data_IF_010271873487
#
_entry.id   IF_010271873487
#
_cell.length_a   1.000
_cell.length_b   1.000
_cell.length_c   1.000
_cell.angle_alpha   90.00
_cell.angle_beta   90.00
_cell.angle_gamma   90.00
#
_symmetry.space_group_name_H-M   'P 1'
#
loop_
_entity.id
_entity.type
_entity.pdbx_description
1 polymer ?
#
# COMPACT_ATOMS: atom_id res chain seq x y z
N UNK A 1 53.11 3.98 13.27
CA UNK A 1 52.55 3.85 14.18
C UNK A 1 52.46 3.25 15.49
N UNK A 2 52.52 4.15 16.41
CA UNK A 2 53.20 3.17 17.45
C UNK A 2 52.43 2.39 17.69
N UNK A 3 52.62 1.02 18.49
CA UNK A 3 51.48 -0.10 18.45
C UNK A 3 50.67 -0.11 19.62
N UNK A 4 51.12 0.64 20.83
CA UNK A 4 50.54 1.63 22.14
C UNK A 4 49.40 2.97 21.91
N UNK A 5 49.37 3.80 20.59
CA UNK A 5 48.28 4.18 19.97
C UNK A 5 47.14 3.24 19.32
N UNK A 6 47.51 2.69 18.79
CA UNK A 6 46.84 1.46 18.07
C UNK A 6 45.93 0.78 18.81
N UNK A 7 46.40 -0.01 20.22
CA UNK A 7 45.76 -0.88 21.37
C UNK A 7 44.83 0.43 22.06
N UNK A 8 45.18 1.94 22.59
CA UNK A 8 44.14 2.82 23.01
C UNK A 8 43.33 3.22 21.65
N UNK A 9 43.49 2.91 20.64
CA UNK A 9 42.59 3.46 19.37
C UNK A 9 40.94 2.05 19.84
N UNK A 10 42.00 1.00 19.14
CA UNK A 10 41.08 -0.29 19.66
C UNK A 10 39.89 -0.38 21.30
N UNK A 11 40.62 0.45 21.90
CA UNK A 11 39.81 0.77 23.25
C UNK A 11 38.66 1.35 22.84
N UNK A 12 38.90 1.95 22.34
CA UNK A 12 37.66 3.33 22.20
C UNK A 12 36.74 3.02 21.69
N UNK A 13 36.92 2.10 20.37
CA UNK A 13 36.35 1.18 19.39
C UNK A 13 35.28 0.57 20.09
N UNK A 14 36.31 -0.06 20.81
CA UNK A 14 34.82 -1.55 21.81
C UNK A 14 33.97 -0.69 22.85
N UNK A 15 34.41 0.38 23.66
CA UNK A 15 33.83 1.14 24.39
C UNK A 15 32.76 2.10 23.62
N UNK A 16 32.97 2.69 22.71
CA UNK A 16 31.72 3.43 21.68
C UNK A 16 30.93 1.79 20.83
N UNK A 17 31.46 0.59 20.87
CA UNK A 17 30.31 -0.40 20.25
C UNK A 17 29.48 -0.94 21.59
N UNK A 18 30.22 -0.90 22.46
CA UNK A 18 29.62 -1.36 24.01
C UNK A 18 28.46 -0.28 24.41
N UNK A 19 28.70 0.92 24.16
CA UNK A 19 27.44 1.77 24.17
C UNK A 19 26.69 1.68 23.12
N UNK A 20 26.86 1.67 21.84
CA UNK A 20 25.72 1.33 20.93
C UNK A 20 24.98 0.24 21.00
N UNK A 21 25.87 -0.57 21.73
CA UNK A 21 24.74 -2.53 21.80
C UNK A 21 23.96 -1.76 23.37
N UNK A 22 24.61 -1.55 24.03
CA UNK A 22 23.66 -1.46 24.90
C UNK A 22 22.37 -0.20 24.80
N UNK A 23 22.74 0.77 23.44
CA UNK A 23 21.26 1.65 23.56
C UNK A 23 20.35 1.00 22.30
N UNK A 24 21.01 -0.08 21.50
CA UNK A 24 19.95 -0.77 20.41
C UNK A 24 19.42 -1.94 21.36
N UNK A 25 19.99 -2.15 22.16
CA UNK A 25 18.91 -2.93 23.59
C UNK A 25 17.88 -2.19 23.93
N UNK A 26 18.41 -1.47 24.63
CA UNK A 26 16.91 -0.52 25.20
C UNK A 26 16.12 -0.30 24.68
N UNK A 27 16.20 0.26 23.33
CA UNK A 27 15.47 0.21 22.11
C UNK A 27 14.59 -1.37 22.08
N UNK A 28 14.92 -2.53 21.39
CA UNK A 28 14.47 -3.42 21.57
C UNK A 28 13.24 -3.73 22.45
N UNK A 29 14.24 -3.89 24.40
CA UNK A 29 13.38 -3.70 25.44
C UNK A 29 11.82 -2.93 25.72
N UNK A 30 12.18 -1.98 25.02
CA UNK A 30 11.25 -0.72 24.97
C UNK A 30 10.08 -1.34 23.72
N UNK A 31 10.19 -2.43 22.29
CA UNK A 31 9.70 -2.05 22.13
C UNK A 31 8.77 -3.66 22.55
N UNK A 32 6.85 -3.32 22.59
CA UNK A 32 6.31 -4.42 23.29
C UNK A 32 5.83 -5.80 22.28
N UNK A 33 6.81 -5.60 20.65
CA UNK A 33 7.45 -6.44 20.06
C UNK A 33 8.44 -6.04 19.06
N UNK A 34 9.31 -7.21 18.72
CA UNK A 34 11.17 -6.51 18.54
C UNK A 34 10.40 -6.96 16.87
N UNK A 35 9.31 -7.39 16.68
CA UNK A 35 9.27 -8.35 14.95
C UNK A 35 9.13 -7.55 14.41
N UNK A 36 10.09 -7.40 13.29
CA UNK A 36 9.60 -5.81 12.57
C UNK A 36 8.01 -5.60 11.75
N UNK A 37 7.55 -4.74 12.25
CA UNK A 37 6.34 -4.53 11.93
C UNK A 37 5.98 -4.58 10.28
N UNK A 38 5.73 -6.08 10.10
CA UNK A 38 5.31 -6.37 8.40
C UNK A 38 4.11 -5.46 8.87
N UNK A 39 3.77 -4.56 7.37
CA UNK A 39 2.72 -3.82 7.14
C UNK A 39 2.34 -4.01 5.77
N UNK A 40 1.86 -5.27 5.47
CA UNK A 40 1.70 -5.78 4.22
C UNK A 40 0.66 -4.62 3.60
N UNK A 41 1.48 -4.67 2.11
CA UNK A 41 0.30 -3.75 1.33
C UNK A 41 -0.58 -4.04 0.57
N UNK A 42 -1.44 -3.71 -0.12
CA UNK A 42 -2.68 -4.66 -1.09
C UNK A 42 -1.81 -4.94 -2.13
N UNK A 43 -0.98 -4.34 -3.06
CA UNK A 43 -0.12 -4.27 -4.12
C UNK A 43 0.67 -5.79 -3.90
N UNK A 44 1.38 -5.78 -2.69
CA UNK A 44 2.31 -6.79 -1.95
C UNK A 44 1.46 -8.02 -2.52
N UNK A 45 0.82 -8.56 -1.39
CA UNK A 45 -0.47 -9.43 -0.95
C UNK A 45 -1.27 -9.93 -2.66
N UNK A 46 -1.32 -8.75 -3.15
CA UNK A 46 -1.89 -9.38 -4.78
C UNK A 46 -0.65 -9.68 -5.47
N UNK A 47 0.66 -9.76 -5.45
CA UNK A 47 1.79 -10.12 -6.08
C UNK A 47 2.04 -11.64 -5.30
N UNK A 48 1.94 -11.95 -4.53
CA UNK A 48 1.75 -13.67 -3.30
C UNK A 48 0.20 -14.33 -4.18
N UNK A 49 -0.26 -13.59 -4.08
CA UNK A 49 -1.43 -14.22 -4.52
C UNK A 49 -1.32 -14.60 -6.52
N UNK A 50 -1.09 -13.62 -7.19
CA UNK A 50 -1.16 -14.33 -8.55
C UNK A 50 -0.54 -15.55 -8.79
N UNK A 51 0.48 -15.96 -8.17
CA UNK A 51 1.24 -17.40 -8.42
C UNK A 51 0.08 -18.10 -7.70
N UNK A 52 -0.75 -18.21 -6.85
CA UNK A 52 -1.34 -19.61 -6.43
C UNK A 52 -2.27 -19.09 -6.78
N UNK A 53 -2.49 -19.22 -8.67
CA UNK A 53 -3.80 -19.11 -8.84
C UNK A 53 -5.26 -18.74 -7.62
N UNK A 54 -5.24 -17.34 -7.21
CA UNK A 54 -5.84 -17.19 -6.36
C UNK A 54 -6.25 -15.51 -7.41
N UNK A 55 -7.47 -14.57 -6.61
CA UNK A 55 -7.53 -13.49 -6.81
C UNK A 55 -7.66 -12.90 -5.50
N UNK A 56 -7.28 -11.45 -5.23
CA UNK A 56 -7.61 -10.85 -3.82
C UNK A 56 -8.38 -9.77 -4.77
N UNK A 57 -10.19 -9.06 -4.07
CA UNK A 57 -10.50 -8.39 -4.01
C UNK A 57 -11.00 -7.32 -2.77
N UNK A 58 -10.86 -5.79 -3.18
CA UNK A 58 -11.45 -5.14 -2.13
C UNK A 58 -12.34 -4.84 -1.63
N UNK A 59 -12.58 -4.98 -0.96
CA UNK A 59 -14.33 -5.24 -0.26
C UNK A 59 -14.51 -4.44 1.32
N UNK A 60 -15.80 -3.94 1.47
CA UNK A 60 -16.42 -3.04 2.08
C UNK A 60 -16.14 -4.36 3.52
N UNK A 61 -15.40 -3.57 4.60
CA UNK A 61 -15.06 -4.82 5.60
C UNK A 61 -13.68 -5.49 5.56
N UNK A 62 -13.02 -5.70 4.75
CA UNK A 62 -11.69 -6.08 3.92
C UNK A 62 -11.37 -6.37 2.81
N UNK A 63 -10.83 -7.64 2.90
CA UNK A 63 -10.11 -8.09 1.21
C UNK A 63 -10.85 -9.38 1.12
N UNK A 64 -11.78 -9.86 0.14
CA UNK A 64 -12.05 -10.84 -0.44
C UNK A 64 -10.69 -11.91 -1.34
N UNK A 65 -10.88 -12.84 -1.12
CA UNK A 65 -9.63 -13.97 -1.87
C UNK A 65 -10.77 -14.80 -2.41
N UNK A 66 -10.42 -14.92 -3.96
CA UNK A 66 -11.36 -16.24 -4.60
C UNK A 66 -10.55 -16.94 -5.41
N UNK A 67 -10.92 -18.27 -4.92
CA UNK A 67 -9.74 -19.21 -6.28
C UNK A 67 -10.68 -19.92 -6.44
N UNK A 68 -11.28 -19.48 -7.81
CA UNK A 68 -12.58 -20.32 -8.75
C UNK A 68 -13.58 -19.89 -8.30
N UNK A 69 -14.28 -20.55 -7.73
CA UNK A 69 -15.71 -20.93 -7.24
C UNK A 69 -15.92 -20.41 -5.84
N UNK A 70 -14.66 -20.96 -5.09
CA UNK A 70 -14.39 -20.01 -3.83
C UNK A 70 -13.99 -19.21 -3.31
N UNK A 71 -14.97 -18.48 -2.34
CA UNK A 71 -14.59 -17.34 -1.79
C UNK A 71 -14.48 -17.39 -0.64
N UNK A 72 -13.38 -16.40 0.31
CA UNK A 72 -13.50 -16.40 1.95
C UNK A 72 -13.25 -14.89 1.91
N UNK A 73 -13.81 -13.76 2.52
CA UNK A 73 -13.37 -12.44 3.00
C UNK A 73 -13.40 -12.56 4.14
N UNK A 74 -12.19 -11.93 4.51
CA UNK A 74 -10.86 -11.44 5.22
C UNK A 74 -11.28 -10.07 5.76
N UNK A 75 -11.01 -10.32 7.15
CA UNK A 75 -11.41 -8.75 7.86
C UNK A 75 -10.19 -8.33 7.36
N UNK A 76 -8.97 -8.02 7.65
CA UNK A 76 -7.92 -7.91 8.09
C UNK A 76 -6.40 -8.25 6.49
N UNK A 77 -6.13 -7.18 6.21
CA UNK A 77 -4.69 -7.75 5.27
C UNK A 77 -4.31 -8.85 5.76
N UNK A 78 -3.91 -8.33 6.82
CA UNK A 78 -2.55 -9.17 7.65
C UNK A 78 -2.72 -11.17 7.76
N UNK A 79 -4.03 -10.89 7.94
CA UNK A 79 -4.67 -12.53 7.81
C UNK A 79 -4.23 -13.27 6.54
N UNK A 80 -4.84 -12.06 5.20
CA UNK A 80 -4.35 -13.08 4.19
C UNK A 80 -2.82 -13.02 4.20
N UNK A 81 -1.96 -12.13 4.45
CA UNK A 81 -0.53 -12.44 4.26
C UNK A 81 0.02 -13.31 4.92
N UNK A 82 -0.15 -13.74 6.61
CA UNK A 82 0.30 -14.47 6.86
C UNK A 82 -0.50 -16.12 6.90
N UNK A 83 -1.45 -16.25 6.10
CA UNK A 83 -1.89 -17.24 4.94
C UNK A 83 -1.33 -17.77 4.19
N UNK A 84 -0.92 -16.59 3.56
CA UNK A 84 -0.44 -16.83 1.97
C UNK A 84 1.47 -17.16 2.63
N UNK A 85 2.27 -16.55 3.24
CA UNK A 85 3.19 -16.98 4.09
C UNK A 85 3.90 -18.30 4.35
N UNK A 86 2.70 -18.78 4.65
CA UNK A 86 2.47 -20.75 5.02
C UNK A 86 2.87 -21.40 3.99
N UNK A 87 4.12 -21.79 4.16
CA UNK A 87 4.26 -23.16 3.15
C UNK A 87 3.40 -24.25 2.82
N UNK A 88 2.52 -24.78 4.06
CA UNK A 88 1.71 -25.96 3.81
C UNK A 88 0.59 -24.79 4.34
N UNK A 89 -0.47 -25.19 3.17
CA UNK A 89 -1.60 -24.70 3.93
C UNK A 89 -2.73 -25.67 2.94
N UNK A 90 -4.07 -26.11 3.75
CA UNK A 90 -4.93 -26.93 2.72
C UNK A 90 -6.22 -25.97 2.39
N UNK A 91 -7.10 -26.49 1.34
CA UNK A 91 -7.58 -25.77 0.96
C UNK A 91 -8.85 -25.91 1.67
N UNK A 92 -9.30 -26.90 2.30
CA UNK A 92 -10.55 -27.05 2.83
C UNK A 92 -10.27 -25.45 4.52
N UNK A 93 -9.15 -25.62 4.85
CA UNK A 93 -8.54 -24.76 6.15
C UNK A 93 -8.73 -22.93 5.91
N UNK A 94 -8.38 -22.45 4.23
CA UNK A 94 -8.37 -21.37 3.97
C UNK A 94 -10.08 -21.62 3.62
N UNK A 95 -10.56 -22.37 2.58
CA UNK A 95 -12.31 -21.86 1.78
C UNK A 95 -13.36 -23.37 2.78
N UNK A 96 -13.41 -23.08 3.77
CA UNK A 96 -14.70 -23.83 4.80
C UNK A 96 -15.70 -23.44 3.76
N UNK A 97 -16.34 -24.97 3.20
CA UNK A 97 -17.93 -25.35 3.01
C UNK A 97 -18.85 -24.35 2.99
N UNK A 98 -19.24 -23.12 1.94
CA UNK A 98 -19.48 -21.73 2.15
C UNK A 98 -21.32 -22.18 2.28
N UNK A 99 -21.32 -22.13 3.85
CA UNK A 99 -22.79 -21.78 4.06
C UNK A 99 -23.86 -20.91 3.55
N UNK A 100 -23.53 -19.81 2.80
CA UNK A 100 -24.31 -19.35 1.92
C UNK A 100 -23.80 -18.44 0.92
N UNK A 101 -23.78 -17.90 -0.26
CA UNK A 101 -23.42 -16.56 -0.69
C UNK A 101 -23.30 -15.55 -0.40
N UNK A 102 -22.14 -15.05 -0.15
CA UNK A 102 -22.24 -13.43 0.10
C UNK A 102 -22.49 -12.38 -0.84
N UNK A 103 -23.45 -11.81 -0.71
CA UNK A 103 -23.67 -10.95 -1.47
C UNK A 103 -22.47 -9.71 -0.92
N UNK A 104 -21.42 -9.17 -1.69
CA UNK A 104 -20.71 -8.47 -1.33
C UNK A 104 -21.02 -7.02 -1.84
N UNK A 105 -21.11 -5.85 -1.71
CA UNK A 105 -21.09 -4.47 -2.22
C UNK A 105 -20.02 -4.05 -2.38
N UNK A 106 -18.81 -3.87 -3.67
CA UNK A 106 -17.91 -3.18 -4.08
C UNK A 106 -17.70 -1.85 -3.25
N UNK A 107 -16.43 -1.90 -3.01
CA UNK A 107 -16.28 -0.63 -2.05
C UNK A 107 -15.88 0.34 -3.29
N UNK A 108 -16.88 1.53 -2.79
CA UNK A 108 -17.11 2.50 -4.06
C UNK A 108 -15.49 3.03 -3.76
N UNK A 109 -14.68 3.46 -4.75
CA UNK A 109 -13.71 4.39 -5.18
C UNK A 109 -13.04 5.39 -4.61
N UNK A 110 -12.40 4.83 -3.22
CA UNK A 110 -11.42 6.06 -2.53
C UNK A 110 -11.51 7.25 -3.67
N UNK A 111 -12.10 8.44 -3.76
CA UNK A 111 -11.68 9.67 -3.82
C UNK A 111 -10.30 10.08 -2.88
N UNK A 112 -9.05 10.21 -3.71
CA UNK A 112 -8.04 10.65 -3.20
C UNK A 112 -8.42 12.50 -2.40
N UNK A 113 -8.40 12.14 -0.90
CA UNK A 113 -8.68 13.26 0.14
C UNK A 113 -7.21 14.30 -0.55
N UNK A 114 -7.74 15.33 -1.24
CA UNK A 114 -7.06 16.69 -1.25
C UNK A 114 -7.29 17.92 -0.59
N UNK A 115 -6.45 17.31 0.79
CA UNK A 115 -6.44 18.27 2.02
C UNK A 115 -6.50 20.12 1.58
N UNK A 116 -6.64 20.48 0.03
CA UNK A 116 -6.96 21.78 0.06
C UNK A 116 -6.68 22.39 -1.47
N UNK A 117 -7.76 21.76 -2.09
CA UNK A 117 -7.94 21.86 -3.72
C UNK A 117 -9.26 22.94 -3.99
N UNK A 118 -10.27 22.99 -2.61
CA UNK A 118 -11.43 23.85 -2.65
C UNK A 118 -11.09 25.03 -2.59
N UNK A 119 -10.21 26.06 -2.35
CA UNK A 119 -9.98 27.23 -2.72
C UNK A 119 -9.41 27.66 -3.78
N UNK A 120 -8.96 26.95 -4.81
CA UNK A 120 -8.24 27.43 -6.11
C UNK A 120 -8.81 27.01 -7.33
N UNK A 121 -10.44 26.24 -7.40
CA UNK A 121 -11.06 25.37 -8.97
C UNK A 121 -12.14 26.15 -8.99
N UNK A 122 -11.48 26.84 -9.33
CA UNK A 122 -12.45 27.25 -10.75
C UNK A 122 -13.84 27.55 -10.83
N UNK A 123 -14.14 28.89 -10.28
CA UNK A 123 -16.20 28.65 -11.02
C UNK A 123 -16.57 29.09 -12.25
N UNK A 124 -16.78 27.74 -12.70
CA UNK A 124 -17.44 28.02 -14.24
C UNK A 124 -18.54 28.48 -14.69
N UNK A 125 -19.09 29.40 -13.63
CA UNK A 125 -20.24 29.79 -13.31
C UNK A 125 -19.96 31.99 -13.64
N UNK A 126 -19.23 32.47 -13.63
CA UNK A 126 -18.96 33.44 -13.52
C UNK A 126 -18.41 33.86 -15.12
N UNK A 127 -17.79 33.28 -15.38
CA UNK A 127 -17.28 34.00 -16.61
C UNK A 127 -15.99 34.66 -16.78
N UNK A 128 -15.57 35.34 -15.76
CA UNK A 128 -14.84 36.28 -14.96
C UNK A 128 -12.89 35.62 -14.91
N UNK A 129 -12.50 36.19 -15.76
CA UNK A 129 -11.19 35.57 -15.20
C UNK A 129 -10.42 36.66 -13.79
N UNK A 130 -9.57 35.87 -13.03
CA UNK A 130 -9.32 35.97 -12.12
C UNK A 130 -8.50 37.25 -12.35
N UNK A 131 -8.68 38.86 -11.34
CA UNK A 131 -8.24 39.63 -11.76
C UNK A 131 -6.51 40.48 -11.66
N UNK A 132 -5.74 39.25 -11.19
CA UNK A 132 -4.38 39.17 -11.53
C UNK A 132 -3.14 38.31 -12.29
N UNK A 133 -2.48 38.64 -12.97
CA UNK A 133 -1.72 38.08 -13.90
C UNK A 133 -0.38 37.60 -13.20
N UNK A 134 -0.07 37.88 -11.50
CA UNK A 134 1.19 37.35 -11.39
C UNK A 134 1.82 36.79 -10.62
N UNK A 135 0.85 35.62 -9.80
CA UNK A 135 1.17 35.06 -9.02
C UNK A 135 1.13 33.67 -9.77
N UNK A 136 1.23 32.89 -10.72
CA UNK A 136 0.79 31.92 -11.63
C UNK A 136 2.33 31.49 -11.86
N UNK A 137 3.10 31.08 -10.79
CA UNK A 137 4.28 30.23 -11.42
C UNK A 137 3.47 28.92 -10.69
N UNK A 138 2.69 28.38 -11.69
CA UNK A 138 2.54 26.63 -11.56
C UNK A 138 3.57 26.24 -13.02
N UNK A 139 4.14 25.75 -12.43
CA UNK A 139 5.12 24.88 -13.41
C UNK A 139 4.34 23.74 -14.22
N UNK A 140 4.75 23.85 -15.50
CA UNK A 140 4.21 22.95 -16.05
C UNK A 140 3.91 21.51 -15.76
N UNK A 141 2.78 20.95 -15.41
CA UNK A 141 2.47 19.47 -15.36
C UNK A 141 1.99 19.20 -16.69
N UNK A 142 2.48 18.91 -17.67
CA UNK A 142 1.76 18.26 -18.80
C UNK A 142 1.07 17.32 -18.64
N UNK A 143 -0.37 17.45 -18.38
CA UNK A 143 -1.21 16.76 -18.36
C UNK A 143 -1.23 15.87 -20.34
N UNK A 144 -1.06 14.94 -20.27
CA UNK A 144 -0.97 14.02 -21.97
C UNK A 144 -2.71 13.41 -21.28
N UNK A 145 -3.57 14.14 -21.85
CA UNK A 145 -4.72 13.98 -22.67
C UNK A 145 -5.03 12.80 -23.79
N UNK A 146 -5.03 11.11 -22.99
CA UNK A 146 -5.39 10.10 -24.21
C UNK A 146 -6.34 10.41 -24.88
N UNK A 147 -6.68 11.47 -26.00
CA UNK A 147 -7.68 11.43 -26.96
C UNK A 147 -8.38 9.90 -27.21
N UNK A 148 -9.15 8.95 -26.97
CA UNK A 148 -9.51 8.23 -27.34
C UNK A 148 -10.49 8.31 -28.85
N UNK A 149 -10.03 8.28 -29.96
CA UNK A 149 -11.19 8.69 -30.72
C UNK A 149 -11.89 7.13 -31.11
N UNK A 150 -13.44 7.30 -30.85
CA UNK A 150 -14.14 6.29 -31.07
C UNK A 150 -14.87 6.79 -32.49
N UNK A 151 -13.96 5.74 -33.30
CA UNK A 151 -15.08 5.61 -34.83
C UNK A 151 -16.00 5.00 -34.59
N UNK A 152 -17.75 5.64 -34.46
CA UNK A 152 -18.56 4.90 -34.59
C UNK A 152 -18.53 4.61 -36.48
N UNK A 153 -18.81 3.65 -36.97
CA UNK A 153 -19.12 2.91 -38.54
C UNK A 153 -20.37 3.07 -38.29
N UNK A 154 -20.64 4.09 -38.52
CA UNK A 154 -22.40 3.88 -39.51
C UNK A 154 -22.47 2.93 -40.89
N UNK A 155 -23.19 1.41 -40.45
CA UNK A 155 -23.71 0.93 -41.26
C UNK A 155 -25.11 1.09 -42.17
N UNK A 156 -24.68 1.72 -43.27
CA UNK A 156 -25.80 2.19 -44.24
C UNK A 156 -26.67 1.23 -44.83
N UNK A 157 -27.43 0.64 -44.78
CA UNK A 157 -28.56 -0.21 -45.43
C UNK A 157 -28.14 -0.56 -46.53
#
# INVERSE_FOLDING_TARGET
MNEADEIQNLKLQIEDLQVQLLKALTRANRAKDISPVERPSFRRVVMLVRPAWSELKKVAGGGLLFMGKLQRQFKSLKEIWLLLTQENWYLSDIFPPQKAPLEFKDAPPRLPKYPNLTKQIFDWQTGKPPANPEESQFSSVRFTCWRTTLIATVNQK
#
